data_IF_211539947658
#
_entry.id   IF_211539947658
#
_cell.length_a   1.000
_cell.length_b   1.000
_cell.length_c   1.000
_cell.angle_alpha   90.00
_cell.angle_beta   90.00
_cell.angle_gamma   90.00
#
_symmetry.space_group_name_H-M   'P 1'
#
loop_
_entity.id
_entity.type
_entity.pdbx_description
1 polymer ?
#
# COMPACT_ATOMS: atom_id res chain seq x y z
N UNK A 1 -25.28 -30.27 -45.74
CA UNK A 1 -25.98 -31.42 -45.67
C UNK A 1 -26.36 -32.43 -44.04
N UNK A 2 -27.05 -32.24 -43.46
CA UNK A 2 -27.96 -32.53 -41.89
C UNK A 2 -27.17 -32.18 -41.15
N UNK A 3 -28.42 -31.38 -40.12
CA UNK A 3 -29.05 -31.88 -39.23
C UNK A 3 -28.46 -31.64 -37.75
N UNK A 4 -28.93 -30.96 -36.97
CA UNK A 4 -29.78 -30.59 -35.77
C UNK A 4 -30.07 -31.91 -34.91
N UNK A 5 -30.02 -31.72 -33.55
CA UNK A 5 -30.06 -32.34 -32.43
C UNK A 5 -30.30 -31.61 -30.99
N UNK A 6 -31.33 -30.97 -30.66
CA UNK A 6 -32.20 -30.37 -29.92
C UNK A 6 -32.52 -31.16 -28.99
N UNK A 7 -32.34 -31.74 -27.70
CA UNK A 7 -33.26 -32.39 -26.29
C UNK A 7 -33.23 -31.16 -25.28
N UNK A 8 -34.65 -31.34 -25.16
CA UNK A 8 -35.12 -30.64 -24.52
C UNK A 8 -35.84 -31.40 -23.14
N UNK A 9 -35.41 -30.64 -21.93
CA UNK A 9 -36.12 -31.99 -20.75
C UNK A 9 -36.85 -30.98 -20.09
N UNK A 10 -38.19 -31.82 -20.12
CA UNK A 10 -39.00 -30.83 -18.57
C UNK A 10 -39.24 -31.91 -17.72
N UNK A 11 -39.41 -31.61 -16.56
CA UNK A 11 -39.98 -32.00 -15.42
C UNK A 11 -41.05 -31.27 -14.66
N UNK A 12 -42.28 -32.03 -14.64
CA UNK A 12 -43.40 -31.65 -13.86
C UNK A 12 -43.71 -31.10 -12.55
N UNK A 13 -44.89 -30.51 -12.41
CA UNK A 13 -45.32 -29.89 -11.65
C UNK A 13 -45.78 -31.20 -10.66
N UNK A 14 -46.15 -31.05 -9.50
CA UNK A 14 -47.28 -31.85 -8.17
C UNK A 14 -47.90 -30.63 -7.31
N UNK A 15 -48.93 -30.79 -7.87
CA UNK A 15 -49.29 -30.24 -6.75
C UNK A 15 -49.84 -30.96 -5.65
N UNK A 16 -50.22 -30.55 -4.27
CA UNK A 16 -51.34 -30.80 -3.86
C UNK A 16 -51.93 -29.42 -2.41
N UNK A 17 -53.53 -29.81 -2.76
CA UNK A 17 -54.23 -28.70 -2.40
C UNK A 17 -54.74 -29.06 -1.09
N UNK A 18 -55.17 -28.17 -0.30
CA UNK A 18 -56.51 -27.87 0.58
C UNK A 18 -56.04 -27.55 2.00
N UNK A 19 -56.92 -26.70 2.26
CA UNK A 19 -57.08 -26.57 3.77
C UNK A 19 -57.87 -24.62 3.66
N UNK A 20 -58.89 -24.52 3.46
CA UNK A 20 -59.70 -23.31 3.95
C UNK A 20 -60.26 -22.98 5.43
N UNK A 21 -60.06 -21.89 5.72
CA UNK A 21 -61.45 -21.34 6.43
C UNK A 21 -60.97 -20.26 6.98
N UNK A 22 -61.77 -19.16 7.10
CA UNK A 22 -61.53 -18.06 7.78
C UNK A 22 -61.62 -16.62 7.93
N UNK A 23 -62.81 -15.56 7.23
CA UNK A 23 -63.05 -14.53 6.82
C UNK A 23 -63.15 -13.94 8.59
N UNK A 24 -61.95 -12.91 8.78
CA UNK A 24 -62.42 -11.71 9.54
C UNK A 24 -61.32 -10.24 9.34
N UNK A 25 -62.35 -9.69 9.12
CA UNK A 25 -61.96 -7.77 9.27
C UNK A 25 -62.06 -7.70 10.21
N UNK A 26 -61.58 -6.94 10.80
CA UNK A 26 -61.62 -5.30 10.80
C UNK A 26 -60.81 -4.61 10.89
N UNK A 27 -61.20 -3.28 10.07
CA UNK A 27 -59.82 -2.10 9.48
C UNK A 27 -59.47 -1.37 11.34
N UNK A 28 -57.96 -1.83 11.45
CA UNK A 28 -57.42 -0.78 12.27
C UNK A 28 -56.49 -0.57 11.86
N UNK A 29 -56.92 1.20 11.67
CA UNK A 29 -56.03 1.61 10.87
C UNK A 29 -54.99 2.33 11.51
N UNK A 30 -53.76 1.64 11.88
CA UNK A 30 -52.31 2.12 12.35
C UNK A 30 -51.85 3.47 11.89
N UNK A 31 -52.19 4.67 12.38
CA UNK A 31 -51.25 5.82 12.52
C UNK A 31 -49.88 5.49 12.06
N UNK A 32 -49.52 6.38 10.47
CA UNK A 32 -47.86 6.47 10.73
C UNK A 32 -47.23 7.63 10.78
N UNK A 33 -47.22 7.07 12.32
CA UNK A 33 -46.47 8.33 13.69
C UNK A 33 -45.48 7.55 14.66
N UNK A 34 -44.01 7.86 14.18
CA UNK A 34 -43.09 7.23 14.58
C UNK A 34 -41.91 6.56 13.52
N UNK A 35 -41.46 7.19 12.52
CA UNK A 35 -39.81 6.53 12.19
C UNK A 35 -39.10 7.07 13.41
N UNK A 36 -38.41 5.57 13.92
CA UNK A 36 -37.51 6.12 14.72
C UNK A 36 -36.22 5.72 13.77
N UNK A 37 -35.86 7.25 14.06
CA UNK A 37 -34.82 7.88 13.15
C UNK A 37 -33.55 6.74 14.49
N UNK A 38 -32.93 5.56 13.37
CA UNK A 38 -31.83 5.22 13.94
C UNK A 38 -30.72 6.52 14.02
N UNK A 39 -30.43 7.55 14.92
CA UNK A 39 -29.19 7.84 15.35
C UNK A 39 -28.42 6.93 15.77
N UNK A 40 -27.35 6.62 14.82
CA UNK A 40 -26.62 6.06 14.83
C UNK A 40 -25.82 7.00 15.61
N UNK A 41 -25.66 7.50 17.30
CA UNK A 41 -24.80 8.30 18.18
C UNK A 41 -23.41 7.80 17.75
N UNK A 42 -23.35 8.54 16.97
CA UNK A 42 -21.58 8.93 17.25
C UNK A 42 -20.98 8.56 18.32
N UNK A 43 -20.16 7.88 18.58
CA UNK A 43 -19.30 7.76 19.98
C UNK A 43 -18.62 9.66 19.84
N UNK A 44 -18.84 10.14 21.10
CA UNK A 44 -17.61 11.55 20.78
C UNK A 44 -16.28 11.21 20.84
N UNK A 45 -15.75 11.90 19.56
CA UNK A 45 -14.54 11.70 19.55
C UNK A 45 -13.44 11.79 20.97
N UNK A 46 -12.73 10.73 21.34
CA UNK A 46 -11.55 10.74 22.49
C UNK A 46 -10.54 12.03 22.01
N UNK A 47 -9.83 12.79 23.02
CA UNK A 47 -9.10 13.98 22.96
C UNK A 47 -8.19 13.67 21.53
N UNK A 48 -7.21 12.67 21.36
CA UNK A 48 -6.53 12.29 20.91
C UNK A 48 -6.88 12.18 19.65
N UNK A 49 -8.09 11.52 18.70
CA UNK A 49 -8.92 11.96 17.43
C UNK A 49 -9.32 12.91 17.33
N UNK A 50 -9.91 14.03 17.84
CA UNK A 50 -9.88 15.47 17.47
C UNK A 50 -8.96 16.03 17.47
N UNK A 51 -7.69 16.19 18.22
CA UNK A 51 -6.02 16.96 18.01
C UNK A 51 -5.70 16.15 16.45
N UNK A 52 -5.75 14.99 15.86
CA UNK A 52 -5.77 14.39 14.95
C UNK A 52 -6.40 15.03 13.75
N UNK A 53 -7.82 15.32 14.18
CA UNK A 53 -8.82 15.11 12.87
C UNK A 53 -8.50 17.06 12.44
N UNK A 54 -8.51 17.95 13.95
CA UNK A 54 -8.22 19.18 13.49
C UNK A 54 -6.66 19.66 13.24
N UNK A 55 -6.09 18.77 13.31
CA UNK A 55 -4.56 19.10 12.64
C UNK A 55 -4.44 18.57 11.24
N UNK A 56 -5.55 17.66 10.51
CA UNK A 56 -5.63 17.11 9.27
C UNK A 56 -5.83 18.08 8.79
N UNK A 57 -7.26 19.21 8.98
CA UNK A 57 -7.61 19.69 8.34
C UNK A 57 -6.80 21.48 8.57
N UNK A 58 -6.12 21.68 9.51
CA UNK A 58 -6.16 22.74 9.21
C UNK A 58 -4.34 23.08 9.17
N UNK A 59 -3.29 22.48 9.88
CA UNK A 59 -2.03 22.10 10.12
C UNK A 59 -1.21 22.40 8.22
N UNK A 60 -0.31 23.32 8.55
CA UNK A 60 0.68 24.07 7.38
C UNK A 60 0.82 22.72 6.63
N UNK A 61 1.46 21.80 7.06
CA UNK A 61 1.63 21.01 6.27
C UNK A 61 0.19 19.96 5.70
N UNK A 62 -0.94 20.17 6.11
CA UNK A 62 -1.82 18.79 5.22
C UNK A 62 -2.09 20.11 4.54
N UNK A 63 -2.67 21.41 4.73
CA UNK A 63 -3.56 22.14 3.82
C UNK A 63 -3.32 22.00 2.53
N UNK A 64 -1.25 21.86 1.64
CA UNK A 64 -1.80 22.02 0.38
C UNK A 64 -2.07 20.84 -0.17
N UNK A 65 -2.22 19.84 0.59
CA UNK A 65 -2.62 18.61 0.12
C UNK A 65 -4.24 17.99 -0.46
N UNK A 66 -4.62 18.72 -0.43
CA UNK A 66 -6.02 18.73 -1.17
C UNK A 66 -6.93 17.79 -0.64
N UNK A 67 -7.80 16.73 -1.42
CA UNK A 67 -8.18 15.75 -0.70
C UNK A 67 -7.63 14.72 -0.54
N UNK A 68 -7.20 14.24 0.36
CA UNK A 68 -6.89 12.59 0.70
C UNK A 68 -7.79 11.98 2.16
N UNK A 69 -8.00 10.78 1.95
CA UNK A 69 -8.01 9.84 3.27
C UNK A 69 -6.88 9.31 4.24
N UNK A 70 -6.69 9.75 5.53
CA UNK A 70 -5.92 9.43 6.49
C UNK A 70 -6.81 8.37 7.50
N UNK A 71 -5.96 7.54 7.89
CA UNK A 71 -6.18 6.63 9.05
C UNK A 71 -5.10 6.19 9.86
N UNK A 72 -5.35 5.87 11.40
CA UNK A 72 -4.47 5.70 12.12
C UNK A 72 -4.97 4.31 12.98
N UNK A 73 -4.27 3.07 13.27
CA UNK A 73 -5.02 1.93 13.38
C UNK A 73 -3.29 1.20 14.33
N UNK A 74 -4.31 0.14 15.31
CA UNK A 74 -2.99 -0.91 15.64
C UNK A 74 -3.31 -2.11 15.27
N UNK A 75 -2.72 -3.17 15.61
CA UNK A 75 -2.46 -4.34 15.60
C UNK A 75 -3.72 -5.31 15.05
N UNK A 76 -5.12 -4.72 15.42
CA UNK A 76 -6.30 -4.92 15.85
C UNK A 76 -7.04 -4.50 14.45
N UNK A 77 -6.80 -3.06 14.49
CA UNK A 77 -7.07 -2.48 13.01
C UNK A 77 -7.16 -0.93 13.39
N UNK A 78 -8.33 -0.17 12.35
CA UNK A 78 -8.25 1.30 12.48
C UNK A 78 -8.73 1.36 13.80
N UNK A 79 -8.16 2.52 14.47
CA UNK A 79 -8.65 3.45 15.40
C UNK A 79 -9.23 4.66 15.28
N UNK A 80 -8.69 4.76 14.23
CA UNK A 80 -9.30 6.63 13.77
C UNK A 80 -8.89 6.41 12.42
N UNK A 81 -10.02 7.28 11.62
CA UNK A 81 -9.44 7.70 10.27
C UNK A 81 -10.80 8.08 9.26
N UNK A 82 -10.32 9.29 8.56
CA UNK A 82 -11.35 10.19 7.99
C UNK A 82 -10.95 10.84 6.58
N UNK A 83 -11.81 11.16 5.70
CA UNK A 83 -11.59 11.91 4.39
C UNK A 83 -11.53 13.33 4.72
N UNK A 84 -10.50 13.78 4.19
CA UNK A 84 -10.65 15.66 4.03
C UNK A 84 -10.70 15.85 2.32
N UNK A 85 -11.98 16.51 2.44
CA UNK A 85 -12.59 16.90 1.21
C UNK A 85 -13.43 15.73 1.18
N UNK A 86 -13.52 15.34 -0.45
CA UNK A 86 -14.93 14.97 -1.12
C UNK A 86 -13.27 14.12 -2.31
N UNK A 87 -14.13 12.79 -2.77
CA UNK A 87 -13.92 11.74 -3.72
C UNK A 87 -12.58 10.54 -3.03
N UNK A 88 -12.31 10.84 -1.97
CA UNK A 88 -11.20 10.10 -1.14
C UNK A 88 -11.44 9.16 -0.37
N UNK A 89 -11.80 7.69 -0.53
CA UNK A 89 -12.26 6.88 0.80
C UNK A 89 -11.30 5.97 1.26
N UNK A 90 -11.32 5.15 2.31
CA UNK A 90 -10.44 3.99 2.54
C UNK A 90 -10.59 3.22 1.48
N UNK A 91 -11.51 2.85 0.98
CA UNK A 91 -12.03 1.85 -0.37
C UNK A 91 -11.34 2.58 -2.09
N UNK A 92 -11.03 3.95 -1.68
CA UNK A 92 -10.68 4.29 -3.17
C UNK A 92 -9.41 3.97 -3.82
N UNK A 93 -9.90 3.16 -5.14
CA UNK A 93 -8.45 2.80 -5.63
C UNK A 93 -7.77 3.72 -6.26
N UNK A 94 -6.05 3.55 -6.38
CA UNK A 94 -5.53 4.76 -6.81
C UNK A 94 -3.96 4.38 -7.23
N UNK A 95 -3.14 4.67 -8.13
CA UNK A 95 -2.01 4.49 -7.90
C UNK A 95 -1.07 4.96 -6.88
N UNK A 96 -0.48 3.78 -6.17
CA UNK A 96 0.18 3.42 -4.82
C UNK A 96 2.03 4.23 -5.26
N UNK A 97 2.23 3.95 -6.88
CA UNK A 97 3.71 4.23 -6.99
C UNK A 97 4.79 3.82 -6.05
N UNK A 98 5.56 4.50 -5.49
CA UNK A 98 6.87 3.86 -5.13
C UNK A 98 6.66 3.22 -3.57
N UNK A 99 4.99 3.28 -3.11
CA UNK A 99 4.70 2.07 -2.40
C UNK A 99 4.37 0.90 -2.55
N UNK A 100 4.58 0.55 -3.91
CA UNK A 100 4.24 -0.76 -4.10
C UNK A 100 5.78 -1.47 -3.66
N UNK A 101 6.63 -0.89 -3.84
CA UNK A 101 8.16 -1.20 -3.33
C UNK A 101 8.06 -2.40 -1.94
N UNK A 102 7.50 -1.98 -0.82
CA UNK A 102 7.18 -2.32 0.33
C UNK A 102 6.65 -4.14 0.09
N UNK A 103 5.23 -3.74 -0.78
CA UNK A 103 4.32 -5.15 -1.11
C UNK A 103 5.24 -6.48 -1.82
N UNK A 104 6.19 -5.49 -3.20
CA UNK A 104 6.90 -6.31 -3.70
C UNK A 104 7.83 -7.34 -2.70
N UNK A 105 8.84 -6.49 -1.97
CA UNK A 105 9.60 -6.96 -1.34
C UNK A 105 9.17 -7.89 0.32
N UNK A 106 7.94 -7.53 0.16
CA UNK A 106 7.24 -8.26 1.77
C UNK A 106 6.77 -9.43 1.03
N UNK A 107 6.32 -9.56 -0.28
CA UNK A 107 5.63 -10.84 -0.95
C UNK A 107 7.21 -11.25 -1.19
N UNK A 108 7.92 -11.11 -2.17
CA UNK A 108 9.50 -11.52 -2.14
C UNK A 108 10.20 -12.28 -1.19
N UNK A 109 9.85 -11.84 0.23
CA UNK A 109 10.60 -12.19 1.60
C UNK A 109 9.94 -13.72 2.20
N UNK A 110 8.36 -13.05 1.52
CA UNK A 110 7.43 -14.03 2.08
C UNK A 110 7.73 -15.43 1.23
N UNK A 111 8.00 -15.32 0.15
CA UNK A 111 7.84 -16.79 -0.61
C UNK A 111 9.30 -17.19 -0.70
N UNK A 112 10.48 -17.01 -0.48
CA UNK A 112 11.86 -17.11 -0.22
C UNK A 112 12.13 -17.41 1.27
N UNK A 113 11.69 -16.62 2.36
CA UNK A 113 12.06 -16.61 3.45
C UNK A 113 13.52 -16.00 3.40
N UNK A 114 13.50 -15.19 4.78
CA UNK A 114 14.51 -13.98 4.52
C UNK A 114 16.14 -14.70 4.61
N UNK A 115 16.22 -15.62 5.36
CA UNK A 115 17.16 -16.67 5.52
C UNK A 115 17.90 -17.23 4.19
N UNK A 116 17.14 -17.48 3.57
CA UNK A 116 17.19 -18.07 1.85
C UNK A 116 17.60 -16.97 1.05
N UNK A 117 17.76 -15.25 1.66
CA UNK A 117 18.26 -14.47 0.88
C UNK A 117 19.58 -14.20 0.64
N UNK A 118 20.60 -14.22 -0.77
CA UNK A 118 21.68 -14.19 -0.98
C UNK A 118 22.19 -12.92 -0.67
N UNK A 119 23.35 -12.32 -0.38
CA UNK A 119 23.88 -11.12 -0.45
C UNK A 119 23.18 -10.03 -1.78
N UNK A 120 23.42 -11.04 -2.90
CA UNK A 120 22.95 -10.11 -4.19
C UNK A 120 21.28 -9.73 -4.35
N UNK A 121 20.68 -10.29 -3.40
CA UNK A 121 19.30 -10.32 -3.67
C UNK A 121 19.11 -8.45 -2.52
N UNK A 122 19.67 -8.78 -1.82
CA UNK A 122 19.22 -8.54 -0.28
C UNK A 122 20.00 -6.74 -0.95
N UNK A 123 21.34 -6.96 -2.01
CA UNK A 123 21.20 -5.82 -2.61
C UNK A 123 20.81 -5.27 -3.88
N UNK A 124 19.64 -5.84 -4.47
CA UNK A 124 18.63 -5.45 -4.95
C UNK A 124 17.30 -4.88 -4.49
N UNK A 125 17.04 -5.74 -3.12
CA UNK A 125 15.64 -4.87 -2.32
C UNK A 125 16.48 -3.51 -1.32
N UNK A 126 17.38 -3.14 -1.41
CA UNK A 126 18.22 -2.32 -0.46
C UNK A 126 18.64 -1.17 -1.09
N UNK A 127 18.53 -1.41 -2.59
CA UNK A 127 19.07 -0.63 -3.78
C UNK A 127 20.45 -0.09 -3.71
N UNK A 128 21.17 -1.22 -3.54
CA UNK A 128 22.87 -1.04 -3.41
C UNK A 128 23.34 -1.83 -4.97
N UNK A 129 22.88 -2.31 -5.11
CA UNK A 129 23.19 -3.79 -6.51
C UNK A 129 23.90 -2.98 -7.44
N UNK A 130 23.73 -1.98 -7.92
CA UNK A 130 24.24 -1.41 -9.39
C UNK A 130 23.40 -1.31 -10.49
N UNK A 131 22.25 -1.94 -10.35
CA UNK A 131 21.38 -1.82 -11.60
C UNK A 131 20.12 -0.72 -11.00
N UNK A 132 21.25 0.52 -11.71
CA UNK A 132 20.47 1.85 -11.30
C UNK A 132 19.30 2.47 -12.16
N UNK A 133 19.04 1.54 -13.49
CA UNK A 133 18.33 2.74 -14.73
C UNK A 133 17.33 2.47 -14.55
N UNK A 134 16.27 3.65 -14.80
CA UNK A 134 14.67 2.93 -14.57
C UNK A 134 14.23 4.05 -15.91
N UNK A 135 13.27 3.51 -16.53
CA UNK A 135 12.09 4.03 -17.55
C UNK A 135 10.78 3.37 -17.44
N UNK A 136 10.13 3.59 -16.19
CA UNK A 136 9.12 2.73 -16.01
C UNK A 136 7.61 3.08 -16.87
N UNK A 137 7.45 3.98 -17.44
CA UNK A 137 6.50 4.70 -18.51
C UNK A 137 6.54 3.71 -19.49
N UNK A 138 7.10 3.36 -19.71
CA UNK A 138 7.54 2.14 -21.26
C UNK A 138 6.66 0.68 -20.52
N UNK A 139 6.42 0.61 -19.34
CA UNK A 139 6.05 -1.02 -18.83
C UNK A 139 4.13 -0.98 -18.76
N UNK A 140 3.71 0.29 -19.20
CA UNK A 140 2.09 0.80 -18.92
C UNK A 140 1.22 0.43 -20.20
N UNK A 141 1.97 -0.77 -20.88
CA UNK A 141 1.23 -1.30 -22.21
C UNK A 141 0.62 -2.41 -21.56
N UNK A 142 -0.85 -2.89 -21.96
CA UNK A 142 -1.63 -4.17 -22.16
C UNK A 142 -1.08 -4.92 -22.50
N UNK A 143 -0.69 -6.28 -21.48
CA UNK A 143 0.01 -7.41 -21.77
C UNK A 143 0.97 -7.55 -21.81
N UNK A 144 1.73 -6.30 -21.17
CA UNK A 144 3.36 -6.58 -21.06
C UNK A 144 3.56 -7.38 -19.56
N UNK A 145 4.78 -8.24 -20.15
CA UNK A 145 4.99 -8.75 -18.95
C UNK A 145 6.35 -8.50 -18.66
N UNK A 146 7.11 -8.76 -17.07
CA UNK A 146 8.00 -8.52 -16.71
C UNK A 146 9.10 -8.16 -17.06
N UNK A 147 9.20 -9.59 -18.04
CA UNK A 147 10.70 -9.73 -19.45
C UNK A 147 10.29 -8.59 -20.14
N UNK A 148 9.09 -8.02 -20.54
CA UNK A 148 9.32 -7.51 -21.65
C UNK A 148 8.96 -5.96 -21.19
N UNK A 149 8.84 -5.77 -19.90
CA UNK A 149 9.03 -4.29 -19.24
C UNK A 149 10.50 -4.14 -19.01
N UNK A 150 11.05 -4.84 -18.54
CA UNK A 150 12.41 -5.70 -18.08
C UNK A 150 13.57 -4.85 -20.20
N UNK A 151 12.77 -5.50 -20.74
CA UNK A 151 13.67 -5.22 -22.21
C UNK A 151 13.16 -3.66 -22.71
N UNK A 152 12.20 -3.22 -22.57
CA UNK A 152 11.47 -1.94 -23.38
C UNK A 152 11.96 -0.41 -22.04
N UNK A 153 11.86 -0.75 -21.21
CA UNK A 153 12.14 0.36 -20.22
C UNK A 153 13.51 0.82 -19.63
N UNK A 154 14.65 -0.69 -19.77
CA UNK A 154 15.26 -1.11 -18.96
C UNK A 154 16.27 -1.38 -20.10
N UNK A 155 16.43 -1.03 -21.35
CA UNK A 155 16.95 -1.45 -22.31
C UNK A 155 18.77 -1.47 -22.39
N UNK A 156 18.94 -0.09 -21.26
CA UNK A 156 20.87 0.00 -21.09
C UNK A 156 20.77 -0.03 -19.67
N UNK A 157 20.12 -1.25 -18.81
CA UNK A 157 19.92 -1.19 -17.30
C UNK A 157 21.86 -2.18 -17.74
N UNK A 158 22.72 -1.67 -17.83
CA UNK A 158 23.76 -2.18 -17.98
C UNK A 158 23.98 -2.73 -16.42
N UNK A 159 24.23 -3.32 -15.61
CA UNK A 159 25.05 -3.43 -14.60
C UNK A 159 26.46 -2.37 -14.22
N UNK A 160 26.15 -1.29 -13.06
CA UNK A 160 26.96 -0.67 -13.04
C UNK A 160 28.13 -0.62 -12.17
N UNK A 161 29.15 -1.05 -11.92
CA UNK A 161 30.11 -1.85 -11.37
C UNK A 161 30.55 -0.49 -10.51
N UNK A 162 31.01 0.85 -10.15
CA UNK A 162 31.15 1.81 -9.77
C UNK A 162 29.84 1.75 -8.70
N UNK A 163 28.38 1.51 -8.67
CA UNK A 163 27.62 1.82 -8.43
C UNK A 163 27.09 0.69 -7.28
N UNK A 164 27.81 -0.45 -7.46
CA UNK A 164 27.98 -1.63 -6.39
C UNK A 164 27.81 -1.64 -5.52
N UNK A 165 27.32 -1.74 -4.61
CA UNK A 165 27.46 -1.19 -2.59
C UNK A 165 27.50 0.02 -2.56
N UNK A 166 26.65 0.95 -3.78
CA UNK A 166 26.02 2.57 -3.33
C UNK A 166 24.45 2.74 -3.33
N UNK A 167 24.38 3.30 -2.56
CA UNK A 167 22.95 3.62 -2.43
C UNK A 167 22.54 4.62 -3.69
N UNK A 168 21.31 4.03 -4.29
CA UNK A 168 20.74 4.45 -5.27
C UNK A 168 19.53 4.70 -5.77
N UNK A 169 18.20 5.10 -5.00
CA UNK A 169 16.76 4.96 -5.04
C UNK A 169 16.45 4.78 -6.40
N UNK A 170 16.24 3.87 -6.86
CA UNK A 170 15.38 3.83 -8.32
C UNK A 170 14.78 2.58 -8.32
N UNK A 171 14.33 2.38 -9.61
CA UNK A 171 13.53 1.09 -9.96
C UNK A 171 13.98 -0.49 -10.26
N UNK A 172 14.92 0.04 -11.01
CA UNK A 172 16.01 -0.89 -11.97
C UNK A 172 16.49 -2.33 -10.58
N UNK A 173 16.73 -2.13 -9.85
CA UNK A 173 17.67 -2.95 -8.67
C UNK A 173 16.18 -3.75 -8.51
N UNK A 174 14.96 -3.66 -8.29
CA UNK A 174 13.86 -4.41 -7.67
C UNK A 174 13.42 -5.09 -8.85
N UNK A 175 13.54 -4.46 -10.68
CA UNK A 175 12.83 -4.84 -11.51
C UNK A 175 14.03 -5.67 -12.33
N UNK A 176 15.40 -5.97 -12.13
CA UNK A 176 16.07 -6.85 -12.08
C UNK A 176 16.00 -8.21 -11.27
N UNK A 177 15.64 -8.24 -10.36
CA UNK A 177 15.38 -8.74 -8.85
C UNK A 177 13.90 -10.22 -10.22
N UNK A 178 13.26 -9.31 -10.06
CA UNK A 178 12.00 -9.32 -10.99
C UNK A 178 11.90 -10.33 -11.60
N UNK A 179 12.77 -9.49 -12.36
CA UNK A 179 12.95 -10.80 -14.01
C UNK A 179 13.80 -11.96 -14.18
N UNK A 180 14.54 -11.96 -12.50
CA UNK A 180 15.34 -12.93 -12.57
C UNK A 180 14.77 -14.46 -12.04
N UNK A 181 13.42 -13.98 -11.10
CA UNK A 181 12.59 -14.73 -10.35
C UNK A 181 11.13 -14.89 -11.22
N UNK A 182 10.82 -13.52 -10.97
CA UNK A 182 9.24 -14.01 -11.23
C UNK A 182 9.03 -13.90 -12.83
N UNK A 183 9.98 -13.43 -14.06
CA UNK A 183 9.59 -12.75 -14.73
C UNK A 183 9.69 -14.20 -15.51
N UNK A 184 10.24 -15.09 -15.20
CA UNK A 184 9.99 -16.79 -16.17
C UNK A 184 8.65 -17.35 -15.66
N UNK A 185 8.35 -16.59 -14.21
CA UNK A 185 6.95 -16.96 -13.94
C UNK A 185 5.44 -16.63 -14.46
N UNK A 186 5.79 -15.12 -14.72
CA UNK A 186 4.46 -14.49 -15.82
C UNK A 186 4.83 -15.05 -17.71
N UNK A 187 6.20 -15.97 -17.72
CA UNK A 187 6.16 -16.29 -19.26
C UNK A 187 5.28 -17.72 -19.17
N UNK A 188 5.06 -17.78 -17.92
CA UNK A 188 4.50 -19.69 -17.51
C UNK A 188 3.24 -19.92 -17.57
N UNK A 189 2.36 -18.91 -17.14
CA UNK A 189 0.92 -18.57 -17.12
C UNK A 189 0.12 -17.72 -16.17
N UNK A 190 0.86 -16.45 -15.26
CA UNK A 190 0.55 -16.28 -14.50
C UNK A 190 0.50 -14.68 -15.11
N UNK A 191 -1.30 -14.49 -14.76
CA UNK A 191 -2.60 -13.68 -15.96
C UNK A 191 -1.49 -12.14 -15.52
N UNK A 192 -0.95 -11.96 -14.13
CA UNK A 192 -0.45 -10.35 -13.09
C UNK A 192 0.84 -10.90 -12.46
N UNK A 193 1.55 -9.80 -11.82
CA UNK A 193 1.84 -9.70 -10.59
C UNK A 193 1.45 -9.84 -9.61
N UNK A 194 -0.03 -9.37 -9.14
CA UNK A 194 -0.99 -9.27 -8.58
C UNK A 194 -1.41 -11.07 -8.19
N UNK A 195 -1.10 -11.67 -9.05
CA UNK A 195 -1.62 -13.23 -8.72
C UNK A 195 -0.72 -14.10 -8.09
N UNK A 196 0.41 -13.42 -8.26
CA UNK A 196 1.53 -14.17 -7.22
C UNK A 196 2.02 -13.59 -6.27
N UNK A 197 1.65 -12.12 -6.06
CA UNK A 197 1.93 -10.89 -4.73
C UNK A 197 0.51 -11.61 -3.68
N UNK A 198 -0.88 -11.29 -3.86
CA UNK A 198 -1.87 -11.23 -3.20
C UNK A 198 -2.03 -12.77 -2.59
N UNK A 199 -1.48 -13.93 -2.84
CA UNK A 199 -1.67 -15.14 -1.73
C UNK A 199 -0.38 -15.09 -1.13
N UNK A 200 0.60 -14.54 -1.41
CA UNK A 200 1.66 -14.68 -0.22
C UNK A 200 1.18 -13.50 0.77
N UNK A 201 0.63 -12.33 0.42
CA UNK A 201 0.53 -11.31 1.27
C UNK A 201 -0.90 -11.56 1.86
N UNK A 202 -1.60 -12.54 1.42
CA UNK A 202 -3.18 -12.38 1.67
C UNK A 202 -3.78 -11.45 1.48
N UNK A 203 -3.41 -10.85 0.23
CA UNK A 203 -4.15 -9.13 -0.05
C UNK A 203 -5.18 -9.37 -0.95
N UNK A 204 -5.83 -8.59 -1.32
CA UNK A 204 -6.54 -8.40 -2.46
C UNK A 204 -6.08 -7.24 -3.42
N UNK A 205 -5.30 -6.70 -3.70
CA UNK A 205 -4.57 -5.52 -4.87
C UNK A 205 -5.54 -5.86 -6.36
N UNK A 206 -5.90 -5.24 -6.66
CA UNK A 206 -6.07 -5.13 -8.16
C UNK A 206 -4.82 -5.37 -8.90
N UNK A 207 -5.43 -5.98 -10.50
CA UNK A 207 -4.39 -5.89 -11.24
C UNK A 207 -4.36 -4.85 -12.26
N UNK A 208 -3.30 -4.42 -12.56
CA UNK A 208 -3.33 -3.28 -13.74
C UNK A 208 -2.22 -3.29 -14.58
N UNK A 209 -2.67 -2.91 -16.09
CA UNK A 209 -1.10 -2.81 -16.86
C UNK A 209 0.12 -2.47 -16.35
N UNK A 210 0.15 -1.70 -15.22
CA UNK A 210 1.54 -1.18 -14.76
C UNK A 210 1.90 -2.06 -13.78
N UNK A 211 1.26 -3.28 -12.96
CA UNK A 211 1.83 -3.90 -12.31
C UNK A 211 3.34 -4.55 -12.55
N UNK A 212 3.79 -4.82 -13.60
CA UNK A 212 5.01 -5.21 -13.83
C UNK A 212 5.93 -4.73 -13.52
N UNK A 213 5.58 -3.25 -13.25
CA UNK A 213 7.16 -2.59 -12.79
C UNK A 213 6.51 -2.32 -11.41
N UNK A 214 7.32 -3.52 -10.66
CA UNK A 214 7.34 -3.68 -9.46
C UNK A 214 7.52 -3.08 -8.47
N UNK A 215 8.49 -1.92 -8.90
CA UNK A 215 9.10 -0.71 -8.03
C UNK A 215 7.66 0.34 -7.83
N UNK A 216 7.03 0.36 -8.96
CA UNK A 216 6.12 1.59 -9.11
C UNK A 216 4.97 1.60 -9.43
N UNK A 217 4.35 0.59 -10.51
CA UNK A 217 3.10 0.64 -10.63
C UNK A 217 2.00 -0.43 -10.35
N UNK A 218 1.72 -0.37 -9.16
CA UNK A 218 0.80 -0.84 -8.49
C UNK A 218 -0.23 -0.21 -8.14
N UNK A 219 -1.64 -0.39 -7.72
CA UNK A 219 -2.54 0.62 -7.81
C UNK A 219 -3.39 -0.22 -6.73
N UNK A 220 -3.82 0.67 -5.95
CA UNK A 220 -4.50 -0.13 -4.46
C UNK A 220 -4.95 1.18 -3.84
N UNK A 221 -5.95 0.82 -2.02
CA UNK A 221 -6.54 1.50 -1.39
C UNK A 221 -5.86 1.23 -0.34
N UNK A 222 -6.51 2.57 1.04
CA UNK A 222 -6.02 2.46 2.39
C UNK A 222 -6.07 0.92 2.52
N UNK A 223 -7.40 0.52 2.35
CA UNK A 223 -8.03 -0.68 3.37
C UNK A 223 -6.98 -1.95 2.53
N UNK A 224 -6.95 -1.43 1.11
CA UNK A 224 -6.10 -2.97 1.03
C UNK A 224 -4.84 -2.85 1.75
N UNK A 225 -4.18 -2.08 1.38
CA UNK A 225 -2.67 -1.68 2.33
C UNK A 225 -2.61 -1.89 3.58
N UNK A 226 -3.77 -1.40 4.35
CA UNK A 226 -3.89 -1.61 5.91
C UNK A 226 -3.55 -3.24 6.24
N UNK A 227 -4.17 -4.03 4.93
CA UNK A 227 -4.58 -5.50 5.24
C UNK A 227 -2.55 -6.02 5.94
N UNK A 228 -2.19 -5.27 4.67
CA UNK A 228 -0.48 -5.53 4.70
C UNK A 228 -0.16 -5.30 5.99
N UNK A 229 0.03 -3.88 6.38
CA UNK A 229 0.29 -3.54 7.69
C UNK A 229 0.00 -3.98 8.81
N UNK A 230 -1.18 -4.53 8.84
CA UNK A 230 -2.00 -5.28 9.59
C UNK A 230 -0.66 -6.32 10.49
N UNK A 231 -0.78 -7.51 9.20
CA UNK A 231 0.26 -8.60 8.77
C UNK A 231 1.22 -8.09 9.43
N UNK A 232 1.52 -7.45 9.05
CA UNK A 232 3.15 -6.50 9.28
C UNK A 232 3.30 -6.25 10.88
N UNK A 233 2.34 -5.71 11.73
CA UNK A 233 2.21 -5.70 13.02
C UNK A 233 2.40 -6.81 13.63
N UNK A 234 1.06 -7.58 13.17
CA UNK A 234 1.35 -9.16 13.81
C UNK A 234 2.31 -10.03 13.85
N UNK A 235 3.26 -9.45 12.95
CA UNK A 235 3.94 -10.63 13.11
C UNK A 235 3.81 -11.76 11.93
N UNK A 236 3.48 -11.81 11.23
CA UNK A 236 2.53 -12.73 10.10
C UNK A 236 3.43 -12.68 8.83
N UNK A 237 4.24 -11.96 8.69
CA UNK A 237 5.53 -12.12 7.29
C UNK A 237 7.12 -12.01 7.99
N UNK A 238 7.72 -13.02 6.68
CA UNK A 238 9.00 -13.25 6.99
C UNK A 238 9.87 -12.12 7.42
N UNK A 239 9.14 -10.61 6.57
CA UNK A 239 10.05 -9.65 6.69
C UNK A 239 9.53 -8.78 7.98
N UNK A 240 8.34 -9.11 9.07
CA UNK A 240 7.96 -8.65 10.08
C UNK A 240 9.16 -8.15 11.06
N UNK A 241 10.18 -9.32 11.14
CA UNK A 241 10.99 -9.27 11.94
C UNK A 241 12.64 -8.97 11.80
N UNK A 242 12.36 -8.08 10.81
CA UNK A 242 13.47 -7.79 9.87
C UNK A 242 13.62 -6.51 9.28
N UNK A 243 12.77 -5.18 9.45
CA UNK A 243 12.73 -4.35 9.21
C UNK A 243 13.79 -3.26 9.04
N UNK A 244 14.71 -3.60 9.89
CA UNK A 244 15.95 -2.71 10.73
C UNK A 244 17.03 -3.22 9.82
N UNK A 245 17.48 -4.70 9.57
CA UNK A 245 18.23 -5.30 9.10
C UNK A 245 18.70 -5.25 7.80
N UNK A 246 19.55 -5.70 7.34
CA UNK A 246 20.49 -5.14 5.70
C UNK A 246 20.15 -3.61 5.19
N UNK A 247 19.88 -2.59 6.12
CA UNK A 247 19.59 -0.86 6.36
C UNK A 247 20.84 -0.50 5.52
N UNK A 248 20.44 0.63 4.92
CA UNK A 248 21.80 1.41 4.56
C UNK A 248 21.30 3.08 4.82
N UNK A 249 22.35 3.67 4.76
CA UNK A 249 22.18 5.14 4.35
C UNK A 249 21.78 5.82 3.32
N UNK A 250 20.31 6.13 3.37
CA UNK A 250 19.95 6.71 2.12
C UNK A 250 19.52 8.33 2.38
N UNK A 251 20.09 9.11 3.08
CA UNK A 251 19.98 10.71 2.85
C UNK A 251 21.38 11.15 2.07
N UNK A 252 20.70 12.78 1.91
CA UNK A 252 22.31 13.54 1.22
C UNK A 252 23.29 13.90 2.31
N UNK A 253 24.41 12.90 1.31
CA UNK A 253 25.49 13.41 2.38
C UNK A 253 25.91 11.66 3.70
N UNK A 254 24.56 11.19 3.27
CA UNK A 254 25.15 9.40 4.22
C UNK A 254 26.42 8.85 3.53
N UNK A 255 26.60 8.04 3.79
CA UNK A 255 27.71 7.07 3.16
C UNK A 255 27.59 6.22 2.50
N UNK A 256 28.21 5.89 1.12
CA UNK A 256 27.95 5.45 0.21
C UNK A 256 26.77 5.58 -0.88
N UNK A 257 26.17 6.90 -0.50
CA UNK A 257 24.97 7.66 -1.30
C UNK A 257 24.91 8.25 -2.35
N UNK A 258 24.76 7.92 -3.71
CA UNK A 258 24.86 8.01 -4.73
C UNK A 258 23.71 9.12 -5.35
N UNK A 259 22.30 8.70 -4.70
CA UNK A 259 20.95 9.46 -5.14
C UNK A 259 19.97 8.77 -4.27
N UNK A 260 19.10 9.68 -3.87
CA UNK A 260 18.10 9.76 -2.97
C UNK A 260 17.43 10.60 -2.84
N UNK A 261 15.90 10.81 -3.34
CA UNK A 261 15.06 11.78 -2.91
C UNK A 261 14.62 12.30 -1.63
N UNK A 262 15.15 11.99 -0.87
CA UNK A 262 14.74 12.08 0.83
C UNK A 262 16.05 13.35 0.86
N UNK A 263 14.88 14.75 1.61
CA UNK A 263 15.23 15.77 1.74
C UNK A 263 15.28 16.07 3.35
N UNK A 264 14.70 15.25 4.05
CA UNK A 264 14.45 15.39 5.58
C UNK A 264 15.57 15.02 6.82
N UNK A 265 16.79 14.83 6.47
CA UNK A 265 18.08 15.06 6.85
C UNK A 265 18.08 13.28 7.05
N UNK A 266 19.02 12.64 8.22
CA UNK A 266 19.11 11.22 8.37
C UNK A 266 18.22 10.29 8.06
N UNK A 267 18.28 9.17 6.93
CA UNK A 267 17.44 8.44 7.28
C UNK A 267 18.16 7.07 6.38
N UNK A 268 17.25 5.66 7.10
CA UNK A 268 18.35 4.89 6.14
C UNK A 268 16.78 4.10 5.06
N UNK A 269 17.39 3.08 4.35
CA UNK A 269 16.48 2.33 3.44
C UNK A 269 16.64 0.96 3.97
N UNK A 270 15.75 -0.10 4.18
CA UNK A 270 15.43 -1.28 4.26
C UNK A 270 15.61 -2.31 3.63
N UNK A 271 14.88 -3.41 3.18
CA UNK A 271 14.48 -3.96 2.32
C UNK A 271 13.25 -3.58 1.96
N UNK A 272 13.30 -2.65 0.50
CA UNK A 272 12.17 -2.08 0.04
C UNK A 272 11.63 -0.73 0.71
N UNK A 273 11.95 -0.27 1.85
CA UNK A 273 11.16 0.67 2.71
C UNK A 273 12.26 1.35 3.41
N UNK A 274 11.51 2.84 3.68
CA UNK A 274 12.74 3.77 4.50
C UNK A 274 12.64 3.24 6.34
N UNK A 275 13.24 3.84 6.34
CA UNK A 275 13.68 4.18 8.29
C UNK A 275 13.81 5.28 8.50
N UNK A 276 12.85 5.61 8.94
CA UNK A 276 12.38 7.31 9.38
C UNK A 276 12.78 7.33 10.71
N UNK A 277 13.48 8.22 11.14
CA UNK A 277 13.94 8.34 12.82
C UNK A 277 14.25 9.95 13.03
N UNK A 278 14.84 10.63 13.63
CA UNK A 278 15.09 11.35 14.49
C UNK A 278 16.45 11.26 15.43
N UNK A 279 17.22 12.64 15.67
CA UNK A 279 18.39 12.91 16.61
C UNK A 279 17.51 12.90 18.02
N UNK A 280 17.87 12.05 18.78
CA UNK A 280 17.52 12.45 20.34
C UNK A 280 18.57 12.53 21.02
N UNK A 281 18.89 13.69 21.63
CA UNK A 281 20.31 13.78 22.67
C UNK A 281 21.79 13.33 21.90
N UNK A 282 21.42 13.22 20.65
CA UNK A 282 23.18 13.13 19.86
C UNK A 282 23.22 11.45 19.10
N UNK A 283 21.82 11.16 19.40
CA UNK A 283 21.70 9.60 18.92
C UNK A 283 20.65 9.49 18.64
N UNK A 284 20.68 9.20 17.15
CA UNK A 284 19.98 8.57 15.85
C UNK A 284 18.95 7.51 15.88
N UNK A 285 17.49 7.96 16.32
CA UNK A 285 16.82 6.86 16.94
C UNK A 285 15.55 6.18 16.08
N UNK A 286 14.92 5.19 15.24
CA UNK A 286 14.27 4.84 14.54
C UNK A 286 12.86 5.28 15.33
N UNK A 287 12.13 6.08 14.52
CA UNK A 287 10.87 6.53 15.13
C UNK A 287 9.97 5.74 14.14
N UNK A 288 10.04 5.25 12.80
CA UNK A 288 9.37 4.11 12.14
C UNK A 288 9.53 3.90 10.91
N UNK A 289 9.20 3.23 9.85
CA UNK A 289 9.18 2.99 8.88
C UNK A 289 8.01 2.93 7.74
N UNK A 290 8.63 3.53 6.80
CA UNK A 290 7.23 3.64 5.63
C UNK A 290 7.74 3.63 3.76
N UNK A 291 6.70 3.60 3.25
CA UNK A 291 7.40 3.44 1.73
C UNK A 291 6.15 4.94 0.62
N UNK A 292 7.12 6.00 0.92
CA UNK A 292 6.03 6.68 0.36
C UNK A 292 6.43 6.85 -1.30
N UNK A 293 4.70 6.80 -1.76
CA UNK A 293 4.68 6.64 -3.27
C UNK A 293 4.87 8.52 -3.59
N UNK A 294 5.53 8.59 -5.15
CA UNK A 294 5.70 9.66 -5.52
C UNK A 294 4.09 10.50 -5.78
N UNK A 295 2.91 10.17 -5.87
CA UNK A 295 1.81 10.27 -5.77
C UNK A 295 0.88 10.74 -4.78
N UNK A 296 1.69 10.65 -3.36
CA UNK A 296 0.90 11.17 -1.93
C UNK A 296 0.65 10.00 -1.35
N UNK A 297 0.59 8.67 -1.81
CA UNK A 297 0.06 7.33 -1.02
C UNK A 297 1.24 7.34 -0.09
N UNK A 298 1.23 7.31 1.49
CA UNK A 298 1.82 7.33 2.31
C UNK A 298 1.56 6.20 3.41
N UNK A 299 2.21 4.70 3.66
CA UNK A 299 1.68 3.76 4.44
C UNK A 299 2.75 3.94 5.77
N UNK A 300 2.41 3.53 6.72
CA UNK A 300 3.83 4.17 7.62
C UNK A 300 3.00 3.17 9.06
N UNK A 301 4.62 2.63 9.68
CA UNK A 301 4.39 1.52 11.08
C UNK A 301 5.42 2.22 11.78
N UNK A 302 4.65 2.14 12.96
CA UNK A 302 6.17 2.43 13.95
C UNK A 302 7.36 1.72 14.36
N UNK A 303 8.56 2.49 15.24
CA UNK A 303 9.32 1.48 15.53
C UNK A 303 8.73 0.34 16.09
N UNK A 304 8.28 0.47 16.98
CA UNK A 304 7.24 -0.63 17.95
C UNK A 304 6.29 -1.86 17.71
N UNK A 305 6.65 -1.41 16.01
CA UNK A 305 5.03 -2.32 15.36
C UNK A 305 3.91 -2.43 15.95
N UNK A 306 3.58 -1.27 16.75
CA UNK A 306 2.08 -1.73 17.43
C UNK A 306 0.98 -0.51 17.30
N UNK A 307 1.24 0.12 15.93
CA UNK A 307 0.86 1.34 15.41
C UNK A 307 1.36 1.40 13.87
N UNK A 308 0.36 1.49 13.22
CA UNK A 308 0.45 2.10 11.75
C UNK A 308 -0.48 3.81 11.35
N UNK A 309 -0.37 3.99 10.39
CA UNK A 309 -0.89 5.18 9.77
C UNK A 309 -0.83 5.05 7.99
N UNK A 310 -1.93 5.08 7.65
CA UNK A 310 -2.24 5.53 6.14
C UNK A 310 -2.51 6.45 5.81
N UNK A 311 -1.76 7.51 4.80
CA UNK A 311 -2.49 9.09 3.97
C UNK A 311 -2.40 8.11 2.84
N UNK A 312 -3.76 8.69 2.55
CA UNK A 312 -4.02 7.88 0.72
C UNK A 312 -4.55 9.22 -0.05
N UNK A 313 -3.32 9.59 -0.98
CA UNK A 313 -3.98 10.29 -2.07
C UNK A 313 -3.33 10.08 -3.74
N UNK A 314 -3.81 10.92 -4.50
CA UNK A 314 -3.29 10.74 -6.15
C UNK A 314 -3.16 11.90 -6.59
N UNK A 315 -2.25 12.75 -6.70
CA UNK A 315 -1.57 13.84 -7.37
C UNK A 315 -0.34 13.41 -8.41
N UNK A 316 -0.63 13.34 -9.37
CA UNK A 316 0.57 13.00 -10.56
C UNK A 316 1.42 14.32 -11.26
N UNK A 317 1.83 15.12 -10.20
CA UNK A 317 1.91 16.20 -10.14
C UNK A 317 3.58 16.33 -10.09
N UNK A 318 5.02 15.85 -10.29
CA UNK A 318 5.65 15.53 -9.81
C UNK A 318 6.46 14.88 -8.93
N UNK A 319 7.63 14.63 -8.50
CA UNK A 319 7.80 13.45 -7.71
C UNK A 319 7.89 14.06 -5.90
N UNK A 320 7.13 14.76 -5.70
CA UNK A 320 7.77 15.42 -3.85
C UNK A 320 6.17 15.30 -3.47
N UNK A 321 5.07 14.46 -4.17
CA UNK A 321 3.89 14.58 -3.23
C UNK A 321 3.96 13.61 -2.06
N UNK A 322 4.74 12.43 -2.45
CA UNK A 322 4.89 11.15 -0.95
C UNK A 322 5.31 12.15 0.03
N UNK A 323 6.46 13.00 -0.03
CA UNK A 323 7.12 13.89 0.79
C UNK A 323 6.21 14.53 1.40
N UNK A 324 5.27 15.44 0.61
CA UNK A 324 4.50 16.53 1.25
C UNK A 324 3.09 15.46 2.21
N UNK A 325 3.06 14.24 1.75
CA UNK A 325 2.20 13.35 3.16
C UNK A 325 2.88 13.01 3.47
N UNK A 326 4.07 12.56 3.36
CA UNK A 326 4.91 12.23 5.16
C UNK A 326 4.68 13.07 6.39
N UNK A 327 5.32 14.16 5.68
CA UNK A 327 5.24 15.69 6.30
C UNK A 327 4.07 16.25 7.56
N UNK A 328 2.57 15.92 6.28
CA UNK A 328 1.05 15.96 7.19
C UNK A 328 1.11 14.93 7.71
N UNK A 329 1.31 13.70 7.14
CA UNK A 329 1.35 12.51 8.22
C UNK A 329 1.99 12.41 9.37
N UNK A 330 3.01 12.79 9.72
CA UNK A 330 3.71 13.24 11.11
C UNK A 330 3.04 14.07 11.99
N UNK A 331 2.79 15.61 11.31
CA UNK A 331 2.13 15.85 12.51
C UNK A 331 0.54 15.58 12.68
N UNK A 332 0.07 14.96 12.36
CA UNK A 332 -1.43 14.58 12.38
C UNK A 332 -0.96 12.63 13.32
N UNK A 333 0.01 12.36 12.92
CA UNK A 333 0.52 11.32 14.22
C UNK A 333 0.69 11.84 15.42
N UNK A 334 1.91 12.82 15.52
CA UNK A 334 1.76 13.89 16.70
C UNK A 334 0.88 14.40 17.70
N UNK A 335 -0.41 14.50 16.74
CA UNK A 335 -1.31 15.31 17.16
C UNK A 335 -2.02 14.08 18.29
N UNK A 336 -2.43 12.79 17.16
CA UNK A 336 -3.31 11.89 17.66
C UNK A 336 -2.25 11.30 19.10
N UNK A 337 -1.37 11.53 19.05
CA UNK A 337 -0.03 10.71 20.49
C UNK A 337 0.10 11.85 21.40
N UNK A 338 -0.05 13.09 21.25
CA UNK A 338 0.00 13.70 22.05
C UNK A 338 -1.94 14.34 22.73
N UNK A 339 -2.89 14.37 22.06
CA UNK A 339 -4.02 15.35 22.14
C UNK A 339 -3.57 16.23 21.87
N UNK A 340 -2.79 17.25 21.54
CA UNK A 340 -3.02 18.56 21.25
C UNK A 340 -3.00 18.65 19.35
N UNK A 341 -3.35 19.60 18.96
CA UNK A 341 -3.76 19.71 17.64
C UNK A 341 -2.61 20.55 17.10
N UNK A 342 -1.91 20.28 16.07
CA UNK A 342 -0.20 21.01 15.46
C UNK A 342 -0.89 21.71 14.47
N UNK A 343 -0.46 23.16 14.46
CA UNK A 343 -0.33 23.98 13.84
C UNK A 343 0.04 23.63 12.13
#
# INVERSE_FOLDING_TARGET
MKRCGTTRFIWACSMWALGSVGCGSPEDALDPGEGVAWETSRAALTVYEQAALDTAQSAASCKPLGNFYWEIGNASGPLHGLSKGSGVTATTVMPIASASKWLYVGAYVQSKGYANLTPDEKKRLNFTSGYIDENSTLCDAAGTTVSACYGAAYKDVSYRPLQNGRYFYNGGHMQKLALDDIGARRGTGLASVMDWLNPLLGTTFPESDSDVAVAGGFSGSAAQYRVFLLKLLNNQYALSSKLTVDSVPAWPGGANVSFTPWTAGEAYYGLGHWIEGENVNGTWTVTGHSSAGAFGFYPWVNAARTRYMVLARNRQIGNEEGEKSRACAQTVRKAYETGVAQP
#
